data_IF_478813630970
#
_entry.id   IF_478813630970
#
_cell.length_a   1.000
_cell.length_b   1.000
_cell.length_c   1.000
_cell.angle_alpha   90.00
_cell.angle_beta   90.00
_cell.angle_gamma   90.00
#
_symmetry.space_group_name_H-M   'P 1'
#
loop_
_entity.id
_entity.type
_entity.pdbx_description
1 polymer ?
#
# COMPACT_ATOMS: atom_id res chain seq x y z
N UNK A 1 3.27 -63.89 25.19
CA UNK A 1 2.98 -62.57 25.33
C UNK A 1 3.79 -61.91 24.03
N UNK A 2 3.37 -61.39 23.62
CA UNK A 2 3.74 -60.86 22.01
C UNK A 2 4.62 -60.02 21.97
N UNK A 3 5.66 -59.54 21.85
CA UNK A 3 7.48 -58.66 21.27
C UNK A 3 7.19 -58.90 19.75
N UNK A 4 7.66 -58.33 19.38
CA UNK A 4 8.29 -58.15 18.01
C UNK A 4 7.70 -58.77 16.92
N UNK A 5 7.17 -58.05 15.88
CA UNK A 5 6.71 -57.82 14.20
C UNK A 5 6.16 -56.03 14.63
N UNK A 6 7.17 -55.13 14.77
CA UNK A 6 6.76 -53.73 14.33
C UNK A 6 7.85 -53.11 14.26
N UNK A 7 9.04 -53.60 13.82
CA UNK A 7 10.58 -53.05 12.97
C UNK A 7 10.98 -52.96 12.02
N UNK A 8 10.00 -54.17 11.15
CA UNK A 8 10.42 -54.28 9.48
C UNK A 8 9.89 -53.76 8.71
N UNK A 9 8.75 -52.61 9.11
CA UNK A 9 8.17 -51.96 7.94
C UNK A 9 8.12 -51.04 7.89
N UNK A 10 8.58 -50.08 8.86
CA UNK A 10 9.05 -48.80 9.19
C UNK A 10 10.02 -48.00 7.98
N UNK A 11 10.96 -49.22 8.15
CA UNK A 11 12.52 -48.51 6.96
C UNK A 11 11.96 -48.52 5.47
N UNK A 12 10.83 -49.43 4.95
CA UNK A 12 11.08 -49.76 3.62
C UNK A 12 9.73 -48.73 3.13
N UNK A 13 9.28 -48.29 4.05
CA UNK A 13 8.21 -47.18 3.78
C UNK A 13 9.11 -45.65 3.99
N UNK A 14 9.86 -45.58 4.74
CA UNK A 14 10.70 -44.34 4.46
C UNK A 14 11.05 -44.18 3.48
N UNK A 15 12.22 -45.07 2.70
CA UNK A 15 13.15 -45.20 1.93
C UNK A 15 12.10 -45.28 -0.03
N UNK A 16 11.04 -45.82 0.18
CA UNK A 16 10.08 -45.44 -0.44
C UNK A 16 9.73 -43.85 -0.95
N UNK A 17 9.68 -43.25 0.78
CA UNK A 17 9.18 -41.45 0.45
C UNK A 17 10.08 -40.90 0.23
N UNK A 18 11.58 -41.31 0.56
CA UNK A 18 12.83 -40.63 0.06
C UNK A 18 12.73 -41.09 -1.44
N UNK A 19 12.95 -41.91 -1.72
CA UNK A 19 13.04 -42.00 -3.51
C UNK A 19 11.87 -41.32 -4.50
N UNK A 20 10.60 -41.37 -3.78
CA UNK A 20 9.79 -40.43 -4.78
C UNK A 20 9.71 -39.10 -4.30
N UNK A 21 10.16 -39.00 -2.90
CA UNK A 21 11.02 -37.00 -3.18
C UNK A 21 12.09 -37.14 -4.21
N UNK A 22 13.23 -37.49 -4.05
CA UNK A 22 14.20 -37.55 -5.41
C UNK A 22 13.60 -37.18 -6.37
N UNK A 23 13.21 -37.86 -7.11
CA UNK A 23 12.63 -38.70 -8.24
C UNK A 23 11.52 -37.21 -8.56
N UNK A 24 10.82 -36.44 -7.42
CA UNK A 24 10.28 -35.13 -7.77
C UNK A 24 11.08 -34.05 -7.93
N UNK A 25 12.75 -33.76 -7.29
CA UNK A 25 13.14 -33.12 -7.53
C UNK A 25 14.24 -33.31 -8.29
N UNK A 26 14.18 -34.33 -8.92
CA UNK A 26 15.02 -34.28 -9.93
C UNK A 26 14.49 -34.33 -11.65
N UNK A 27 13.10 -34.27 -11.57
CA UNK A 27 12.04 -34.03 -12.29
C UNK A 27 11.55 -32.31 -12.37
N UNK A 28 11.94 -31.69 -10.95
CA UNK A 28 11.85 -30.12 -11.27
C UNK A 28 12.99 -29.54 -11.53
N UNK A 29 14.13 -30.37 -11.43
CA UNK A 29 15.43 -29.61 -11.92
C UNK A 29 15.59 -29.56 -13.28
N UNK A 30 15.08 -31.15 -13.86
CA UNK A 30 14.69 -30.82 -15.49
C UNK A 30 14.07 -30.06 -16.28
N UNK A 31 13.14 -29.54 -15.36
CA UNK A 31 11.74 -28.71 -15.82
C UNK A 31 13.07 -26.97 -15.72
N UNK A 32 13.76 -26.92 -15.00
CA UNK A 32 14.78 -25.87 -14.79
C UNK A 32 16.22 -25.70 -15.61
N UNK A 33 15.91 -27.54 -16.34
CA UNK A 33 17.47 -26.85 -16.94
C UNK A 33 17.62 -26.47 -18.20
N UNK A 34 18.72 -25.19 -18.42
CA UNK A 34 18.99 -24.53 -19.52
C UNK A 34 17.88 -23.64 -19.67
N UNK A 35 16.77 -23.43 -18.18
CA UNK A 35 16.07 -22.01 -17.86
C UNK A 35 16.91 -20.88 -17.39
N UNK A 36 17.67 -20.03 -18.21
CA UNK A 36 18.00 -18.53 -17.60
C UNK A 36 16.85 -17.88 -17.79
N UNK A 37 15.95 -17.82 -16.46
CA UNK A 37 15.51 -16.33 -16.29
C UNK A 37 15.92 -14.80 -17.04
N UNK A 38 15.22 -14.36 -18.09
CA UNK A 38 15.81 -13.00 -18.52
C UNK A 38 15.59 -12.25 -17.92
N UNK A 39 16.58 -11.67 -17.24
CA UNK A 39 16.29 -10.64 -16.34
C UNK A 39 15.92 -9.38 -17.75
N UNK A 40 14.65 -8.27 -17.17
CA UNK A 40 14.42 -7.11 -17.55
C UNK A 40 15.97 -6.23 -17.71
N UNK A 41 16.10 -6.03 -19.45
CA UNK A 41 16.94 -4.78 -19.38
C UNK A 41 16.47 -3.49 -18.16
N UNK A 42 17.79 -2.40 -17.99
CA UNK A 42 16.64 -1.11 -17.71
C UNK A 42 16.22 -0.79 -18.60
N UNK A 43 15.93 -0.32 -19.68
CA UNK A 43 15.26 -0.13 -20.60
C UNK A 43 13.64 -0.49 -20.22
N UNK A 44 13.34 -1.71 -20.59
CA UNK A 44 12.16 -2.70 -19.90
C UNK A 44 11.71 -2.16 -18.79
N UNK A 45 12.81 -2.08 -17.25
CA UNK A 45 12.43 -1.86 -16.32
C UNK A 45 11.83 -0.32 -16.17
N UNK A 46 12.59 0.94 -16.88
CA UNK A 46 12.01 2.17 -16.67
C UNK A 46 10.84 2.14 -17.87
N UNK A 47 10.57 1.33 -18.47
CA UNK A 47 9.52 1.40 -19.21
C UNK A 47 8.20 1.18 -18.35
N UNK A 48 8.13 -0.02 -18.05
CA UNK A 48 7.48 -0.54 -17.06
C UNK A 48 6.80 -0.17 -16.05
N UNK A 49 8.24 1.05 -15.23
CA UNK A 49 8.24 1.76 -13.92
C UNK A 49 6.95 3.07 -14.11
N UNK A 50 7.10 3.80 -15.87
CA UNK A 50 6.46 4.68 -16.35
C UNK A 50 5.45 4.10 -16.68
N UNK A 51 4.99 2.84 -16.96
CA UNK A 51 3.67 2.52 -17.27
C UNK A 51 2.74 2.58 -15.98
N UNK A 52 3.18 1.72 -14.79
CA UNK A 52 3.20 1.40 -13.51
C UNK A 52 2.62 3.00 -12.92
N UNK A 53 3.48 3.89 -12.84
CA UNK A 53 3.02 5.75 -12.00
C UNK A 53 2.30 5.91 -13.46
N UNK A 54 1.56 5.76 -14.35
CA UNK A 54 0.91 6.64 -15.39
C UNK A 54 -0.53 6.78 -14.95
N UNK A 55 -1.00 5.64 -13.88
CA UNK A 55 -2.53 5.69 -13.35
C UNK A 55 -2.33 6.33 -12.20
N UNK A 56 -1.26 6.99 -11.73
CA UNK A 56 -0.98 7.89 -10.09
C UNK A 56 -1.31 9.27 -10.69
N UNK A 57 -0.70 9.59 -11.71
CA UNK A 57 -0.94 11.61 -11.98
C UNK A 57 -2.57 12.09 -11.76
N UNK A 58 -2.53 12.86 -10.77
CA UNK A 58 -3.75 13.44 -10.94
C UNK A 58 -3.84 13.06 -9.24
N UNK A 59 -3.61 11.54 -8.54
CA UNK A 59 -3.89 11.38 -7.31
C UNK A 59 -3.30 11.17 -6.24
N UNK A 60 -1.62 12.06 -6.72
CA UNK A 60 -0.78 11.93 -5.82
C UNK A 60 -1.23 12.73 -4.57
N UNK A 61 -0.39 12.79 -3.18
CA UNK A 61 -0.47 13.96 -2.50
C UNK A 61 0.61 15.27 -3.27
N UNK A 62 1.70 14.96 -4.01
CA UNK A 62 2.03 16.00 -5.29
C UNK A 62 1.01 16.62 -6.12
N UNK A 63 0.20 16.13 -6.80
CA UNK A 63 -0.82 16.49 -7.41
C UNK A 63 -1.83 17.69 -6.55
N UNK A 64 -1.73 17.41 -5.72
CA UNK A 64 -3.21 18.03 -4.98
C UNK A 64 -2.77 19.71 -4.86
N UNK A 65 -4.35 20.19 -5.34
CA UNK A 65 -4.26 21.50 -4.98
C UNK A 65 -4.05 22.48 -3.52
N UNK A 66 -4.04 23.40 -3.12
CA UNK A 66 -4.11 23.95 -1.93
C UNK A 66 -5.47 23.51 -1.39
N UNK A 67 -6.74 24.13 -1.87
CA UNK A 67 -8.11 23.48 -1.85
C UNK A 67 -8.52 21.98 -1.38
N UNK A 68 -7.71 21.44 -1.82
CA UNK A 68 -7.60 19.74 -1.46
C UNK A 68 -6.43 19.45 -0.23
N UNK A 69 -5.49 19.61 -0.40
CA UNK A 69 -4.17 19.83 0.74
C UNK A 69 -5.06 20.27 2.18
N UNK A 70 -6.02 21.16 2.18
CA UNK A 70 -5.98 21.97 3.42
C UNK A 70 -7.68 20.83 3.70
N UNK A 71 -7.90 20.04 3.04
CA UNK A 71 -9.01 18.94 3.42
C UNK A 71 -8.93 17.86 4.53
N UNK A 72 -7.21 17.66 4.11
CA UNK A 72 -6.28 16.58 4.66
C UNK A 72 -5.84 17.00 6.17
N UNK A 73 -4.87 15.75 7.07
CA UNK A 73 -4.34 15.61 8.14
C UNK A 73 -3.36 16.66 7.30
N UNK A 74 -2.24 17.31 7.91
CA UNK A 74 -1.41 17.83 7.87
C UNK A 74 -0.17 17.16 7.27
N UNK A 75 0.68 16.99 5.98
CA UNK A 75 1.30 16.04 5.98
C UNK A 75 2.65 16.93 5.26
N UNK A 76 3.93 16.29 5.08
CA UNK A 76 5.19 17.17 4.92
C UNK A 76 5.89 15.55 3.93
N UNK A 77 6.32 16.12 3.15
CA UNK A 77 7.07 15.45 2.29
C UNK A 77 8.94 14.60 2.82
N UNK A 78 9.56 13.61 2.76
CA UNK A 78 10.64 13.33 3.01
C UNK A 78 11.20 12.63 1.81
N UNK A 79 12.37 12.46 1.79
CA UNK A 79 13.21 12.25 0.44
C UNK A 79 14.77 11.16 0.61
N UNK A 80 14.53 10.32 0.00
CA UNK A 80 15.83 9.41 -0.10
C UNK A 80 16.34 9.06 -1.44
N UNK A 81 17.93 9.08 -1.50
CA UNK A 81 17.96 8.53 -2.49
C UNK A 81 18.05 7.22 -3.17
N UNK A 82 17.58 7.31 -4.51
CA UNK A 82 16.91 5.62 -5.19
C UNK A 82 17.95 4.56 -5.11
N UNK A 83 19.73 5.22 -4.73
CA UNK A 83 20.23 3.94 -4.71
C UNK A 83 19.90 3.82 -3.39
N UNK A 84 19.48 3.60 -2.68
CA UNK A 84 19.34 3.10 -1.32
C UNK A 84 18.10 2.36 -1.61
N UNK A 85 17.12 1.95 -2.27
CA UNK A 85 16.11 1.26 -2.65
C UNK A 85 16.51 -0.56 -2.40
N UNK A 86 17.76 -0.93 -3.05
CA UNK A 86 18.05 -1.78 -2.58
C UNK A 86 18.29 -2.18 -1.59
N UNK A 87 18.56 -1.43 -0.70
CA UNK A 87 19.59 -1.40 0.59
C UNK A 87 17.51 -1.84 1.09
N UNK A 88 17.21 -1.34 1.31
CA UNK A 88 15.60 -1.45 2.52
C UNK A 88 14.81 -2.77 1.59
N UNK A 89 15.02 -3.18 0.45
CA UNK A 89 14.33 -4.27 -0.40
C UNK A 89 15.12 -5.41 0.39
N UNK A 90 16.58 -5.60 0.08
CA UNK A 90 17.68 -6.98 0.59
C UNK A 90 18.01 -6.56 2.01
N UNK A 91 17.08 -5.32 2.61
CA UNK A 91 17.38 -4.87 4.17
C UNK A 91 18.38 -6.36 5.37
N UNK A 92 17.86 -7.33 5.34
CA UNK A 92 18.46 -8.66 6.02
C UNK A 92 20.41 -8.60 5.14
N UNK A 93 20.33 -8.38 4.48
CA UNK A 93 21.62 -8.90 3.46
C UNK A 93 22.67 -7.09 3.07
N UNK A 94 21.36 -6.49 3.32
CA UNK A 94 22.39 -4.88 3.11
C UNK A 94 23.86 -4.25 3.85
N UNK A 95 24.44 -3.60 3.59
CA UNK A 95 25.79 -3.10 4.59
C UNK A 95 24.81 -2.18 5.99
N UNK A 96 25.19 -2.35 7.15
CA UNK A 96 25.07 -2.01 8.23
C UNK A 96 25.61 -0.19 8.04
N UNK A 97 26.10 -0.06 7.22
CA UNK A 97 27.05 1.63 7.37
C UNK A 97 26.28 1.89 6.31
N UNK A 98 25.19 1.41 4.98
CA UNK A 98 24.66 2.21 4.18
C UNK A 98 23.18 2.28 5.05
N UNK A 99 22.73 1.00 5.55
CA UNK A 99 21.54 1.43 6.39
C UNK A 99 21.33 2.62 7.23
N UNK A 100 22.26 2.68 8.11
CA UNK A 100 22.83 3.96 8.92
C UNK A 100 23.04 5.41 8.35
N UNK A 101 23.62 5.26 7.23
CA UNK A 101 23.93 6.59 6.26
C UNK A 101 22.09 6.97 5.68
N UNK A 102 21.32 5.94 5.32
CA UNK A 102 20.13 6.20 5.34
C UNK A 102 19.26 6.49 6.08
N UNK A 103 19.63 6.16 7.43
CA UNK A 103 19.05 6.73 8.45
C UNK A 103 19.14 8.09 8.77
N UNK A 104 20.57 8.30 8.91
CA UNK A 104 20.82 9.67 8.97
C UNK A 104 20.38 10.57 8.07
N UNK A 105 20.28 10.43 6.95
CA UNK A 105 19.74 11.08 5.94
C UNK A 105 18.00 11.52 6.04
N UNK A 106 17.12 10.30 6.96
CA UNK A 106 15.85 10.14 6.65
C UNK A 106 15.65 11.12 8.35
N UNK A 107 16.50 10.84 9.24
CA UNK A 107 16.67 11.51 10.44
C UNK A 107 17.01 12.92 10.69
N UNK A 108 17.98 13.48 9.24
CA UNK A 108 17.66 14.82 9.64
C UNK A 108 16.60 15.85 9.06
N UNK A 109 16.02 14.85 8.45
CA UNK A 109 14.56 15.76 7.51
C UNK A 109 13.55 15.70 8.86
N UNK A 110 13.42 14.53 9.60
CA UNK A 110 12.65 14.27 10.82
C UNK A 110 12.41 14.94 11.62
N UNK A 111 13.94 15.86 12.14
CA UNK A 111 14.17 16.78 13.02
C UNK A 111 13.65 18.00 12.83
N UNK A 112 13.00 17.88 11.29
CA UNK A 112 12.61 19.64 11.21
C UNK A 112 10.92 19.85 11.72
N UNK A 113 10.29 18.60 11.98
CA UNK A 113 8.94 18.17 11.80
C UNK A 113 8.97 18.62 13.45
N UNK A 114 7.47 19.46 13.67
CA UNK A 114 6.60 19.06 14.58
C UNK A 114 6.26 18.52 15.50
N UNK A 115 6.23 17.24 15.10
CA UNK A 115 5.70 15.65 15.75
C UNK A 115 6.54 14.51 15.78
N UNK A 116 6.41 14.28 16.42
CA UNK A 116 7.36 12.66 16.73
C UNK A 116 6.91 11.33 16.60
N UNK A 117 5.64 11.17 16.53
CA UNK A 117 5.04 9.78 15.80
C UNK A 117 4.08 10.47 14.83
N UNK A 118 4.77 9.13 13.58
CA UNK A 118 5.03 9.13 11.80
C UNK A 118 3.69 8.08 11.47
N UNK A 119 2.69 8.73 10.50
CA UNK A 119 2.11 7.69 9.58
C UNK A 119 2.94 8.15 8.60
N UNK A 120 3.29 7.12 7.50
CA UNK A 120 4.03 6.78 6.36
C UNK A 120 3.78 6.48 5.20
N UNK A 121 3.74 6.85 4.20
CA UNK A 121 3.36 6.04 2.45
C UNK A 121 3.97 6.46 1.71
N UNK A 122 4.45 5.52 0.93
CA UNK A 122 4.79 6.17 -0.65
C UNK A 122 3.79 7.01 -1.46
N UNK A 123 4.32 7.21 -2.10
CA UNK A 123 3.43 8.42 -3.37
C UNK A 123 2.25 7.31 -4.05
N UNK A 124 2.52 5.75 -3.98
CA UNK A 124 1.59 4.67 -4.68
C UNK A 124 0.74 4.72 -3.46
N UNK A 125 1.44 3.44 -2.23
CA UNK A 125 0.53 2.83 -1.38
C UNK A 125 1.30 2.64 0.32
N UNK A 126 0.82 2.72 0.86
CA UNK A 126 0.85 2.53 2.69
C UNK A 126 1.23 1.37 2.37
N UNK A 127 2.31 1.14 3.90
CA UNK A 127 2.72 -0.42 4.08
C UNK A 127 1.67 -0.85 4.95
N UNK A 128 0.88 -0.95 4.79
CA UNK A 128 -0.69 -1.72 5.84
C UNK A 128 -0.74 -3.26 5.67
N UNK A 129 0.64 -3.75 5.23
CA UNK A 129 0.32 -5.55 5.66
C UNK A 129 -0.25 -5.96 6.90
N UNK A 130 -0.12 -5.24 7.81
CA UNK A 130 0.06 -5.72 9.72
C UNK A 130 -0.84 -4.61 9.95
N UNK A 131 -1.92 -3.93 9.01
CA UNK A 131 -2.34 -3.04 10.00
C UNK A 131 -1.77 -1.77 9.84
N UNK A 132 -2.54 -0.37 10.90
CA UNK A 132 -1.45 0.78 10.26
C UNK A 132 -0.76 0.85 11.30
N UNK A 133 0.78 1.20 11.23
CA UNK A 133 1.50 1.00 11.91
C UNK A 133 2.21 2.59 12.09
N UNK A 134 2.35 2.83 13.50
CA UNK A 134 2.88 3.69 13.92
C UNK A 134 4.97 3.99 14.51
N UNK A 135 5.38 4.52 13.36
CA UNK A 135 6.59 5.20 13.40
C UNK A 135 6.95 6.22 14.31
N UNK A 136 8.22 6.15 14.87
CA UNK A 136 9.18 7.25 15.90
C UNK A 136 10.40 7.69 14.94
N UNK A 137 10.76 6.73 14.55
CA UNK A 137 11.81 7.32 13.97
C UNK A 137 12.37 6.69 12.68
N UNK A 138 13.79 7.51 11.88
CA UNK A 138 14.03 6.82 10.78
C UNK A 138 14.65 5.43 10.48
N UNK A 139 14.74 4.39 11.48
CA UNK A 139 15.24 3.08 11.59
C UNK A 139 13.83 2.27 11.31
N UNK A 140 12.94 2.80 12.42
CA UNK A 140 11.67 2.01 12.52
C UNK A 140 10.77 2.23 10.94
N UNK A 141 11.10 3.82 10.27
CA UNK A 141 10.27 4.08 8.90
C UNK A 141 11.12 2.72 7.77
N UNK A 142 12.40 2.81 7.91
CA UNK A 142 13.13 1.87 7.20
C UNK A 142 13.14 0.23 7.70
N UNK A 143 12.76 -0.03 8.50
CA UNK A 143 12.07 -1.77 9.11
C UNK A 143 10.79 -1.86 8.33
N UNK A 144 9.62 -1.13 8.84
CA UNK A 144 8.51 -0.88 7.96
C UNK A 144 8.55 -1.16 6.92
N UNK A 145 9.28 -0.47 5.88
CA UNK A 145 8.91 -0.46 4.62
C UNK A 145 10.16 -1.67 4.27
N UNK A 146 11.14 -2.11 4.57
CA UNK A 146 11.34 -3.39 4.36
C UNK A 146 10.89 -5.06 4.41
N UNK A 147 9.81 -4.71 5.84
CA UNK A 147 8.82 -5.46 5.66
C UNK A 147 7.63 -5.82 5.21
N UNK A 148 7.31 -4.40 4.13
CA UNK A 148 5.92 -4.44 3.46
C UNK A 148 5.89 -5.14 2.36
N UNK A 149 5.41 -6.17 1.72
CA UNK A 149 5.65 -6.53 0.34
C UNK A 149 4.69 -5.57 -0.46
N UNK A 150 3.49 -4.74 0.07
CA UNK A 150 3.06 -3.70 -0.56
C UNK A 150 3.34 -2.82 -0.90
N UNK A 151 5.03 -2.54 -0.45
CA UNK A 151 5.83 -1.13 -0.88
C UNK A 151 6.76 -1.88 -1.37
N UNK A 152 7.24 -2.73 -1.17
CA UNK A 152 8.57 -3.15 -2.02
C UNK A 152 8.47 -3.77 -3.49
N UNK A 153 7.46 -3.69 -4.04
CA UNK A 153 7.33 -3.08 -5.45
C UNK A 153 7.04 -1.95 -6.05
N UNK A 154 6.39 -0.72 -5.31
CA UNK A 154 6.16 -0.17 -5.78
C UNK A 154 8.17 0.88 -5.59
N UNK A 155 8.67 0.23 -4.20
CA UNK A 155 9.57 0.81 -4.41
C UNK A 155 10.92 0.45 -5.57
N UNK A 156 11.06 -0.52 -6.16
CA UNK A 156 11.61 -0.70 -7.39
C UNK A 156 11.32 -0.18 -8.71
N UNK A 157 9.75 -0.24 -8.75
CA UNK A 157 9.24 0.82 -10.11
C UNK A 157 9.70 1.80 -9.61
N UNK A 158 9.65 3.32 -8.57
CA UNK A 158 10.01 4.49 -8.18
C UNK A 158 11.78 4.28 -8.62
N UNK A 159 12.52 3.72 -7.82
CA UNK A 159 14.07 3.23 -7.87
C UNK A 159 14.30 3.29 -9.86
N UNK A 160 13.48 3.01 -10.55
CA UNK A 160 13.88 2.67 -12.32
C UNK A 160 12.65 4.01 -13.01
N UNK A 161 11.96 4.92 -12.10
CA UNK A 161 11.20 5.97 -12.77
C UNK A 161 12.47 6.97 -13.70
N UNK A 162 12.92 7.57 -14.55
CA UNK A 162 13.70 8.52 -14.83
C UNK A 162 13.11 9.93 -14.68
N UNK A 163 12.01 10.20 -13.24
CA UNK A 163 12.08 11.38 -12.85
C UNK A 163 13.16 11.56 -11.43
N UNK A 164 13.81 11.99 -11.60
CA UNK A 164 14.45 12.78 -10.52
C UNK A 164 15.29 11.49 -9.91
N UNK A 165 16.10 11.77 -8.56
CA UNK A 165 17.02 10.73 -7.88
C UNK A 165 16.63 10.32 -6.38
N UNK A 166 15.30 10.96 -6.12
CA UNK A 166 15.46 10.51 -4.94
C UNK A 166 13.79 9.85 -4.72
N UNK A 167 13.53 9.05 -4.15
CA UNK A 167 12.24 8.47 -3.13
C UNK A 167 11.50 9.58 -2.39
N UNK A 168 9.94 9.76 -2.80
CA UNK A 168 9.47 10.51 -2.12
C UNK A 168 8.62 9.39 -1.15
N UNK A 169 8.69 10.60 0.03
CA UNK A 169 8.06 9.56 0.88
C UNK A 169 7.03 10.45 2.22
N UNK A 170 5.11 10.19 1.63
CA UNK A 170 4.64 10.82 2.57
C UNK A 170 4.39 10.89 4.03
N UNK A 171 4.92 11.75 4.67
CA UNK A 171 4.71 11.68 6.51
C UNK A 171 3.75 12.59 6.80
N UNK A 172 3.04 11.66 7.61
CA UNK A 172 1.94 12.56 8.65
C UNK A 172 1.92 12.60 9.99
N UNK A 173 1.55 13.18 10.88
CA UNK A 173 1.18 12.83 12.58
C UNK A 173 0.58 11.86 12.34
N UNK A 174 0.92 10.67 13.19
CA UNK A 174 -0.08 9.35 13.67
C UNK A 174 -1.21 9.90 14.44
N UNK A 175 -2.29 9.96 13.48
CA UNK A 175 -3.49 9.78 14.47
C UNK A 175 -4.50 8.32 14.40
N UNK A 176 -4.58 7.91 15.58
CA UNK A 176 -6.20 6.64 15.57
C UNK A 176 -7.16 7.63 14.95
N UNK A 177 -7.76 7.02 13.63
CA UNK A 177 -9.07 6.75 12.97
C UNK A 177 -9.80 5.63 13.69
N UNK A 178 -10.34 6.10 14.40
CA UNK A 178 -11.67 4.73 14.37
C UNK A 178 -12.34 3.90 13.02
N UNK A 179 -11.67 2.60 12.67
CA UNK A 179 -12.43 1.71 11.32
C UNK A 179 -13.64 2.28 10.92
N UNK A 180 -14.99 2.57 12.04
CA UNK A 180 -16.30 2.92 11.61
C UNK A 180 -15.85 3.93 10.89
N UNK A 181 -14.92 5.03 10.89
CA UNK A 181 -15.00 6.53 10.11
C UNK A 181 -14.44 6.22 9.11
N UNK A 182 -14.21 5.43 8.92
CA UNK A 182 -13.70 5.56 7.04
C UNK A 182 -14.44 5.27 6.17
N UNK A 183 -14.59 5.95 5.19
CA UNK A 183 -15.42 5.74 4.17
C UNK A 183 -14.13 5.82 2.69
N UNK A 184 -14.93 5.50 1.43
CA UNK A 184 -14.29 5.17 -0.13
C UNK A 184 -15.42 5.45 -0.28
N UNK A 185 -15.05 6.68 -1.86
CA UNK A 185 -16.04 7.43 -2.57
C UNK A 185 -14.92 7.13 -3.80
N UNK A 186 -16.59 6.67 -4.55
CA UNK A 186 -15.89 6.37 -6.15
C UNK A 186 -16.23 7.45 -6.92
N UNK A 187 -15.55 7.84 -7.37
CA UNK A 187 -15.73 8.72 -8.83
C UNK A 187 -15.13 9.08 -9.73
N UNK A 188 -16.23 8.93 -11.03
CA UNK A 188 -16.48 8.75 -12.37
C UNK A 188 -16.68 9.55 -12.95
N UNK A 189 -16.24 9.98 -14.28
CA UNK A 189 -16.45 11.54 -15.11
C UNK A 189 -17.28 12.67 -14.03
N UNK A 190 -16.45 12.94 -12.92
CA UNK A 190 -16.93 14.08 -12.34
C UNK A 190 -17.82 13.65 -10.97
N UNK A 191 -18.43 12.43 -11.11
CA UNK A 191 -20.13 12.33 -10.77
C UNK A 191 -19.47 11.50 -9.54
N UNK A 192 -20.23 10.95 -8.47
CA UNK A 192 -19.94 9.79 -7.22
C UNK A 192 -21.11 8.46 -7.96
N UNK A 193 -20.23 7.47 -7.87
CA UNK A 193 -20.71 6.39 -8.42
C UNK A 193 -20.65 5.13 -7.28
N UNK A 194 -20.73 5.85 -5.98
CA UNK A 194 -20.57 5.15 -4.56
C UNK A 194 -20.17 5.50 -3.67
N UNK A 195 -20.70 5.09 -2.08
CA UNK A 195 -19.85 5.19 -1.10
C UNK A 195 -19.88 3.99 -0.71
N UNK A 196 -18.55 3.34 -0.01
CA UNK A 196 -18.59 2.76 0.92
C UNK A 196 -18.20 2.84 2.26
N UNK A 197 -18.66 1.82 3.43
CA UNK A 197 -17.50 1.45 4.50
C UNK A 197 -16.21 1.06 4.08
N UNK A 198 -14.91 1.52 4.44
CA UNK A 198 -13.57 1.09 4.27
C UNK A 198 -13.47 -0.44 4.57
N UNK A 199 -13.96 -0.24 5.77
CA UNK A 199 -13.64 -1.45 7.01
C UNK A 199 -14.64 -2.37 6.59
N UNK A 200 -15.46 -2.96 5.43
CA UNK A 200 -16.71 -3.83 5.15
C UNK A 200 -16.22 -5.16 5.51
N UNK A 201 -15.21 -5.31 6.24
CA UNK A 201 -14.92 -6.78 7.44
C UNK A 201 -16.01 -7.13 8.06
N UNK A 202 -16.13 -5.55 9.42
CA UNK A 202 -16.65 -5.32 10.41
C UNK A 202 -18.24 -4.75 9.88
N UNK A 203 -18.85 -4.91 11.44
CA UNK A 203 -20.75 -4.69 10.80
C UNK A 203 -20.48 -3.37 12.12
N UNK A 204 -21.11 -2.19 11.66
CA UNK A 204 -21.06 -1.06 12.61
C UNK A 204 -22.38 -0.45 12.53
N UNK A 205 -22.85 0.15 13.89
CA UNK A 205 -24.31 0.82 13.57
C UNK A 205 -23.94 2.05 13.81
N UNK A 206 -24.50 2.81 12.93
CA UNK A 206 -24.39 4.59 12.51
C UNK A 206 -26.12 4.97 12.82
N UNK A 207 -25.85 5.54 13.52
CA UNK A 207 -27.14 6.40 14.36
C UNK A 207 -28.00 7.33 13.30
N UNK A 208 -27.48 7.69 11.93
CA UNK A 208 -28.34 8.18 10.99
C UNK A 208 -27.44 8.58 9.51
N UNK A 209 -27.40 7.07 9.23
CA UNK A 209 -27.05 6.56 7.89
C UNK A 209 -27.38 7.54 6.66
N UNK A 210 -28.77 7.83 6.63
CA UNK A 210 -29.03 9.09 5.50
C UNK A 210 -28.42 10.46 5.71
N UNK A 211 -28.07 11.04 7.05
CA UNK A 211 -27.74 12.50 7.00
C UNK A 211 -25.87 12.01 6.87
N UNK A 212 -25.41 10.85 7.02
CA UNK A 212 -23.95 10.85 6.89
C UNK A 212 -23.62 10.79 5.34
N UNK A 213 -24.35 9.78 4.67
CA UNK A 213 -24.70 9.78 3.08
C UNK A 213 -24.64 11.50 2.41
N UNK A 214 -25.47 12.38 2.97
CA UNK A 214 -25.54 14.19 2.59
C UNK A 214 -24.54 14.67 2.88
N UNK A 215 -23.24 13.97 3.84
CA UNK A 215 -22.69 15.13 4.32
C UNK A 215 -21.23 14.56 3.79
N UNK A 216 -21.64 13.52 3.43
CA UNK A 216 -20.07 13.05 2.35
C UNK A 216 -20.17 13.16 1.06
N UNK A 217 -21.47 13.09 0.50
CA UNK A 217 -21.88 13.47 -0.86
C UNK A 217 -21.48 15.24 -0.56
N UNK A 218 -22.64 15.97 0.11
CA UNK A 218 -22.15 17.85 -0.13
C UNK A 218 -20.02 18.23 0.01
N UNK A 219 -19.61 17.28 0.49
CA UNK A 219 -18.01 17.30 1.06
C UNK A 219 -17.35 16.45 -0.62
N UNK A 220 -17.79 15.66 -1.19
CA UNK A 220 -17.11 15.60 -1.87
C UNK A 220 -17.19 16.50 -3.00
N UNK A 221 -18.16 16.66 -3.47
CA UNK A 221 -18.90 17.58 -4.68
C UNK A 221 -18.19 18.78 -4.31
N UNK A 222 -18.92 19.52 -2.87
CA UNK A 222 -18.00 20.96 -3.44
C UNK A 222 -16.96 21.18 -2.72
N UNK A 223 -15.64 19.89 -2.32
CA UNK A 223 -14.46 20.24 -1.86
C UNK A 223 -13.78 19.63 -2.41
N UNK A 224 -14.01 18.34 -3.58
CA UNK A 224 -13.04 17.96 -3.80
C UNK A 224 -13.01 17.78 -5.26
N UNK A 225 -14.20 17.20 -6.17
CA UNK A 225 -14.64 17.24 -7.18
C UNK A 225 -14.29 18.58 -8.14
N UNK A 226 -14.50 19.57 -7.94
CA UNK A 226 -14.73 21.06 -8.44
C UNK A 226 -12.62 21.33 -8.58
N UNK A 227 -11.67 20.48 -7.61
CA UNK A 227 -10.33 20.78 -7.61
C UNK A 227 -9.24 19.97 -7.57
N UNK A 228 -9.88 18.69 -8.35
CA UNK A 228 -9.01 17.71 -8.99
C UNK A 228 -8.86 17.95 -10.40
N UNK A 229 -8.06 17.71 -11.07
CA UNK A 229 -7.44 18.27 -12.53
C UNK A 229 -8.36 17.07 -13.21
N UNK A 230 -8.36 15.53 -12.65
CA UNK A 230 -8.72 14.33 -13.07
C UNK A 230 -9.82 14.05 -13.00
N UNK A 231 -11.04 13.38 -13.96
CA UNK A 231 -12.30 12.97 -13.98
C UNK A 231 -12.91 12.21 -13.22
N UNK A 232 -11.60 10.65 -12.97
CA UNK A 232 -12.03 9.54 -12.27
C UNK A 232 -10.94 8.98 -11.57
N UNK A 233 -11.49 9.09 -10.23
CA UNK A 233 -10.76 9.04 -8.82
C UNK A 233 -11.30 8.12 -7.92
N UNK A 234 -10.34 7.61 -7.01
CA UNK A 234 -11.12 7.31 -5.60
C UNK A 234 -10.81 8.00 -4.83
N UNK A 235 -11.32 8.20 -3.61
CA UNK A 235 -11.14 9.16 -2.42
C UNK A 235 -11.23 8.34 -1.14
N UNK A 236 -10.27 8.30 -0.10
CA UNK A 236 -10.90 7.07 1.27
C UNK A 236 -10.33 8.87 1.72
N UNK A 237 -11.44 8.70 3.02
CA UNK A 237 -11.86 9.96 3.66
C UNK A 237 -11.76 9.43 4.93
N UNK A 238 -11.85 10.25 5.91
CA UNK A 238 -12.35 10.16 7.79
C UNK A 238 -12.96 10.71 8.17
N UNK A 239 -13.36 10.64 9.16
CA UNK A 239 -14.63 11.58 10.00
C UNK A 239 -13.71 11.69 11.24
N UNK A 240 -13.64 12.79 11.55
CA UNK A 240 -13.08 13.11 13.09
C UNK A 240 -13.50 13.93 13.61
N UNK A 241 -14.18 13.92 14.70
CA UNK A 241 -14.94 14.49 15.49
C UNK A 241 -15.59 14.77 14.67
N UNK A 242 -16.63 15.96 14.22
CA UNK A 242 -17.59 16.76 13.45
C UNK A 242 -17.06 16.88 11.79
N UNK A 243 -15.84 17.15 11.29
CA UNK A 243 -15.19 17.28 10.05
C UNK A 243 -14.59 16.09 8.94
N UNK A 244 -14.87 15.50 7.98
CA UNK A 244 -14.92 14.73 7.15
C UNK A 244 -13.17 15.19 6.50
N UNK A 245 -12.58 14.55 6.47
CA UNK A 245 -11.18 14.93 5.91
C UNK A 245 -10.59 13.91 4.85
N UNK A 246 -9.60 14.37 3.87
CA UNK A 246 -9.34 13.35 3.10
C UNK A 246 -8.11 12.48 3.94
N UNK A 247 -8.18 10.82 3.41
CA UNK A 247 -6.71 10.35 4.00
C UNK A 247 -5.66 10.30 2.79
N UNK A 248 -6.62 9.64 1.80
CA UNK A 248 -5.86 9.75 0.23
C UNK A 248 -6.64 9.15 -1.00
N UNK A 249 -5.86 9.84 -2.13
CA UNK A 249 -6.27 9.67 -3.11
C UNK A 249 -6.02 8.17 -4.42
N UNK A 250 -6.84 7.47 -4.57
CA UNK A 250 -6.42 6.49 -5.65
C UNK A 250 -6.63 6.56 -6.95
N UNK A 251 -6.22 5.70 -7.85
CA UNK A 251 -6.37 5.55 -9.49
C UNK A 251 -7.75 4.70 -9.29
N UNK A 252 -8.81 5.13 -10.13
CA UNK A 252 -10.33 4.67 -10.18
C UNK A 252 -9.83 3.43 -11.38
N UNK A 253 -10.66 2.04 -10.77
CA UNK A 253 -10.24 1.09 -11.57
C UNK A 253 -9.02 -0.25 -10.58
N UNK A 254 -7.98 0.50 -9.66
CA UNK A 254 -7.41 -0.45 -9.33
C UNK A 254 -7.43 -0.09 -7.78
N UNK A 255 -8.58 0.36 -7.09
CA UNK A 255 -8.44 0.32 -5.89
C UNK A 255 -9.37 -0.95 -6.10
N UNK A 256 -9.37 -1.45 -3.99
CA UNK A 256 -10.30 -1.80 -3.55
C UNK A 256 -11.82 -1.87 -3.77
N UNK A 257 -13.03 -2.33 -4.62
CA UNK A 257 -14.39 -2.11 -4.92
C UNK A 257 -15.25 -2.03 -3.36
N UNK A 258 -14.75 -2.45 -2.04
CA UNK A 258 -15.50 -2.56 -1.14
C UNK A 258 -16.45 -3.54 -0.95
N UNK A 259 -17.70 -2.95 -0.56
CA UNK A 259 -18.98 -3.40 -0.36
C UNK A 259 -19.57 -3.70 -1.83
N UNK A 260 -19.21 -2.97 -2.84
CA UNK A 260 -19.22 -3.27 -4.19
C UNK A 260 -19.26 -4.30 -5.21
N UNK A 261 -18.43 -5.20 -4.57
CA UNK A 261 -17.19 -6.22 -4.96
C UNK A 261 -16.54 -6.12 -6.50
N UNK A 262 -17.37 -5.25 -7.25
CA UNK A 262 -16.34 -5.17 -8.52
C UNK A 262 -17.01 -3.19 -8.76
N UNK A 263 -16.30 -2.59 -9.74
CA UNK A 263 -16.62 -1.68 -10.48
C UNK A 263 -17.66 -1.64 -11.31
N UNK A 264 -18.27 -2.62 -11.64
CA UNK A 264 -19.17 -2.33 -12.44
C UNK A 264 -20.74 -2.62 -11.59
N UNK A 265 -20.31 -3.20 -10.44
CA UNK A 265 -21.63 -3.03 -9.77
C UNK A 265 -21.88 -1.70 -9.05
N UNK A 266 -20.77 -0.36 -8.93
CA UNK A 266 -20.94 0.94 -8.61
C UNK A 266 -22.73 1.51 -9.02
N UNK A 267 -23.92 2.00 -8.34
CA UNK A 267 -24.91 2.43 -8.66
C UNK A 267 -24.87 3.63 -7.94
N UNK A 268 -23.89 4.35 -7.45
CA UNK A 268 -24.54 5.39 -6.91
C UNK A 268 -24.88 5.44 -5.04
N UNK A 269 -25.37 4.35 -4.69
CA UNK A 269 -25.73 4.60 -3.52
C UNK A 269 -24.53 4.47 -2.22
N UNK A 270 -24.73 4.69 -1.32
CA UNK A 270 -24.29 4.62 0.35
C UNK A 270 -24.18 3.22 0.72
N UNK A 271 -23.08 2.43 0.63
CA UNK A 271 -23.06 0.78 1.24
C UNK A 271 -22.21 1.13 2.89
N UNK A 272 -23.09 0.68 3.85
CA UNK A 272 -22.33 -0.43 5.16
C UNK A 272 -22.76 -1.67 5.15
N UNK A 273 -22.25 -2.41 6.41
CA UNK A 273 -22.39 -3.47 6.22
C UNK A 273 -23.46 -3.47 7.19
N UNK A 274 -24.18 -4.40 7.40
CA UNK A 274 -25.06 -4.91 7.83
C UNK A 274 -25.34 -5.94 9.11
#
# INVERSE_FOLDING_TARGET
MNKNKETHNNSDEQKQETDIFQDKLDNISKLFEGFVPKLPSKEEMTKNSREWYKPLKGVTFKDWKKEITQQSIRFDFIYFPKEFVKDIVDYNLSDKKRIKKLEDIIGKQLKKLDYNEFFIKLISRSPKDFGIIKTKNAREIIELLASSMRTTDDLVYLENLDDGDDITLVIRPFIEIEPKNEFRVFVKSKEIKGISQYDYQNIYNYENEEKLEKEIIKFIEQKIIPFMEIQNFVVDIAIIGNKIIILETNPYGLSDPCLFESYENLDGSFKVKK
#
